data_IF_480507973952
#
_entry.id   IF_480507973952
#
_cell.length_a   1.000
_cell.length_b   1.000
_cell.length_c   1.000
_cell.angle_alpha   90.00
_cell.angle_beta   90.00
_cell.angle_gamma   90.00
#
_symmetry.space_group_name_H-M   'P 1'
#
loop_
_entity.id
_entity.type
_entity.pdbx_description
1 polymer ?
#
# COMPACT_ATOMS: atom_id res chain seq x y z
N UNK A 1 52.60 -16.21 17.67
CA UNK A 1 51.41 -15.31 17.91
C UNK A 1 50.89 -15.20 16.71
N UNK A 2 50.09 -15.45 15.92
CA UNK A 2 49.70 -15.21 14.45
C UNK A 2 48.29 -14.58 14.53
N UNK A 3 47.80 -13.20 14.36
CA UNK A 3 47.11 -12.30 13.95
C UNK A 3 46.46 -12.73 12.64
N UNK A 4 45.04 -13.28 12.96
CA UNK A 4 44.17 -13.58 12.06
C UNK A 4 43.68 -12.64 11.19
N UNK A 5 43.89 -11.56 10.07
CA UNK A 5 43.59 -10.73 9.54
C UNK A 5 42.20 -10.98 8.62
N UNK A 6 41.09 -10.59 9.75
CA UNK A 6 39.91 -10.72 9.76
C UNK A 6 39.51 -9.92 8.41
N UNK A 7 39.25 -10.40 7.28
CA UNK A 7 38.57 -9.40 6.15
C UNK A 7 37.31 -9.10 6.08
N UNK A 8 37.05 -8.02 6.64
CA UNK A 8 36.04 -7.37 5.95
C UNK A 8 35.50 -7.47 5.05
N UNK A 9 34.09 -8.27 4.85
CA UNK A 9 33.25 -8.42 4.07
C UNK A 9 32.55 -7.07 3.05
N UNK A 10 32.30 -6.42 1.86
CA UNK A 10 32.07 -5.27 1.43
C UNK A 10 30.57 -5.43 1.86
N UNK A 11 30.11 -4.25 1.97
CA UNK A 11 28.45 -4.47 2.23
C UNK A 11 27.76 -3.85 1.17
N UNK A 12 27.41 -4.79 0.59
CA UNK A 12 26.40 -4.40 -0.68
C UNK A 12 25.82 -2.89 -0.56
N UNK A 13 25.31 -2.03 -1.60
CA UNK A 13 24.57 -1.13 -1.50
C UNK A 13 23.40 -1.84 -1.38
N UNK A 14 22.65 -1.38 -0.55
CA UNK A 14 20.73 -1.65 -0.47
C UNK A 14 20.53 -1.07 -1.72
N UNK A 15 19.81 -1.76 -2.79
CA UNK A 15 18.85 -1.22 -3.93
C UNK A 15 17.68 -0.37 -3.16
N UNK A 16 17.14 0.85 -2.84
CA UNK A 16 16.03 1.32 -2.56
C UNK A 16 15.00 1.08 -3.47
N UNK A 17 14.03 0.49 -3.29
CA UNK A 17 13.02 0.03 -4.40
C UNK A 17 12.20 0.93 -4.07
N UNK A 18 12.51 2.53 -5.08
CA UNK A 18 11.45 3.57 -4.88
C UNK A 18 10.24 3.12 -5.88
N UNK A 19 11.02 2.18 -6.21
CA UNK A 19 10.04 2.21 -7.70
C UNK A 19 8.13 1.93 -7.11
N UNK A 20 8.55 1.40 -5.91
CA UNK A 20 7.03 0.76 -5.20
C UNK A 20 6.64 1.68 -4.85
N UNK A 21 6.99 2.56 -4.27
CA UNK A 21 6.70 3.24 -3.23
C UNK A 21 5.83 4.71 -4.30
N UNK A 22 6.77 4.98 -5.22
CA UNK A 22 6.14 6.13 -6.14
C UNK A 22 4.82 5.54 -6.59
N UNK A 23 4.91 4.17 -7.24
CA UNK A 23 3.79 3.67 -7.56
C UNK A 23 2.29 3.54 -6.80
N UNK A 24 3.19 3.36 -5.60
CA UNK A 24 1.54 3.48 -4.46
C UNK A 24 1.65 4.69 -3.85
N UNK A 25 2.23 5.75 -3.80
CA UNK A 25 1.72 7.31 -3.76
C UNK A 25 1.10 7.64 -5.29
N UNK A 26 1.33 7.42 -6.45
CA UNK A 26 0.55 8.24 -7.46
C UNK A 26 -0.67 7.56 -7.56
N UNK A 27 -1.01 6.13 -7.49
CA UNK A 27 -2.19 5.17 -6.75
C UNK A 27 -3.64 6.05 -6.33
N UNK A 28 -2.62 6.71 -5.05
CA UNK A 28 -3.35 7.38 -4.20
C UNK A 28 -3.80 8.61 -4.79
N UNK A 29 -3.04 9.20 -5.33
CA UNK A 29 -3.28 10.42 -5.62
C UNK A 29 -4.37 10.25 -6.97
N UNK A 30 -4.31 9.30 -8.00
CA UNK A 30 -5.39 8.98 -9.06
C UNK A 30 -6.74 8.75 -8.35
N UNK A 31 -6.37 8.07 -6.54
CA UNK A 31 -7.49 7.48 -6.20
C UNK A 31 -8.77 8.52 -5.53
N UNK A 32 -7.85 9.89 -5.42
CA UNK A 32 -8.23 11.15 -4.59
C UNK A 32 -9.19 12.07 -6.02
N UNK A 33 -8.14 11.83 -7.34
CA UNK A 33 -8.51 12.76 -8.68
C UNK A 33 -9.77 12.09 -8.99
N UNK A 34 -10.33 10.86 -8.68
CA UNK A 34 -10.93 10.15 -9.26
C UNK A 34 -12.31 10.24 -8.13
N UNK A 35 -12.25 10.67 -6.67
CA UNK A 35 -13.21 11.28 -5.66
C UNK A 35 -13.56 12.61 -5.86
N UNK A 36 -12.54 13.84 -6.60
CA UNK A 36 -12.78 15.03 -6.58
C UNK A 36 -13.46 15.20 -8.17
N UNK A 37 -13.52 13.99 -9.03
CA UNK A 37 -14.44 14.71 -10.40
C UNK A 37 -15.30 13.68 -10.77
N UNK A 38 -17.11 14.16 -10.64
CA UNK A 38 -17.69 13.55 -10.42
C UNK A 38 -18.19 12.49 -12.20
N UNK A 39 -17.54 12.87 -12.91
CA UNK A 39 -17.77 12.18 -14.40
C UNK A 39 -16.82 11.00 -14.43
N UNK A 40 -15.80 10.82 -13.27
CA UNK A 40 -14.70 9.68 -12.92
C UNK A 40 -15.45 8.43 -11.80
N UNK A 41 -16.56 8.99 -11.27
CA UNK A 41 -17.24 8.16 -10.17
C UNK A 41 -18.18 7.10 -11.15
N UNK A 42 -17.49 6.09 -11.69
CA UNK A 42 -18.38 5.39 -12.15
C UNK A 42 -17.35 3.93 -11.96
N UNK A 43 -17.95 3.03 -11.96
CA UNK A 43 -17.59 1.56 -11.61
C UNK A 43 -16.40 0.87 -11.97
N UNK A 44 -16.58 1.26 -13.76
CA UNK A 44 -15.44 0.98 -14.01
C UNK A 44 -13.96 1.77 -13.79
N UNK A 45 -13.90 2.88 -13.27
CA UNK A 45 -12.60 3.59 -12.21
C UNK A 45 -12.21 2.30 -10.99
N UNK A 46 -13.65 2.05 -10.24
CA UNK A 46 -13.40 1.19 -8.98
C UNK A 46 -12.60 0.08 -9.28
N UNK A 47 -12.89 -0.53 -10.58
CA UNK A 47 -12.21 -1.75 -11.14
C UNK A 47 -10.39 -1.64 -11.52
N UNK A 48 -10.25 -0.39 -12.00
CA UNK A 48 -8.69 0.48 -12.49
C UNK A 48 -8.12 0.74 -11.47
N UNK A 49 -9.06 0.94 -10.17
CA UNK A 49 -7.85 1.66 -8.77
C UNK A 49 -7.53 0.19 -8.20
N UNK A 50 -8.55 -1.29 -8.05
CA UNK A 50 -8.80 -2.29 -7.70
C UNK A 50 -7.31 -2.93 -8.29
N UNK A 51 -7.19 -2.65 -10.12
CA UNK A 51 -6.02 -3.53 -10.65
C UNK A 51 -4.80 -2.83 -10.57
N UNK A 52 -4.86 -1.25 -10.07
CA UNK A 52 -3.47 -0.83 -9.70
C UNK A 52 -3.68 -1.23 -8.21
N UNK A 53 -3.80 -1.38 -7.49
CA UNK A 53 -3.79 -1.76 -6.38
C UNK A 53 -2.98 -3.26 -6.17
N UNK A 54 -3.52 -3.87 -6.89
CA UNK A 54 -3.10 -5.44 -7.13
C UNK A 54 -2.23 -5.23 -7.57
N UNK A 55 -1.58 -4.55 -8.70
CA UNK A 55 -0.26 -4.33 -9.02
C UNK A 55 0.79 -3.95 -8.29
N UNK A 56 0.07 -3.01 -7.57
CA UNK A 56 1.15 -2.32 -6.79
C UNK A 56 1.55 -3.22 -5.37
N UNK A 57 0.45 -3.96 -4.75
CA UNK A 57 1.07 -5.08 -4.13
C UNK A 57 1.73 -6.01 -4.19
N UNK A 58 1.71 -6.58 -5.70
CA UNK A 58 2.89 -7.45 -6.38
C UNK A 58 4.37 -6.88 -6.68
N UNK A 59 4.34 -5.16 -6.78
CA UNK A 59 5.64 -4.67 -7.05
C UNK A 59 5.87 -4.35 -5.96
N UNK A 60 5.28 -3.92 -4.78
CA UNK A 60 6.09 -3.42 -3.73
C UNK A 60 5.61 -3.96 -2.21
N UNK A 61 6.08 -4.82 -1.35
CA UNK A 61 7.09 -4.12 -0.33
C UNK A 61 8.01 -4.30 0.27
N UNK A 62 9.53 -4.02 0.42
CA UNK A 62 10.29 -4.24 1.04
C UNK A 62 9.89 -4.88 2.36
N UNK A 63 10.62 -6.26 2.38
CA UNK A 63 9.99 -6.44 3.95
C UNK A 63 9.85 -5.78 5.17
N UNK A 64 11.01 -5.05 5.18
CA UNK A 64 11.26 -4.10 6.20
C UNK A 64 9.88 -3.10 6.73
N UNK A 65 8.83 -2.64 5.68
CA UNK A 65 8.08 -1.71 5.80
C UNK A 65 6.77 -2.41 5.73
N UNK A 66 6.69 -3.79 5.86
CA UNK A 66 5.58 -4.59 5.37
C UNK A 66 4.54 -4.18 6.62
N UNK A 67 5.02 -4.71 7.59
CA UNK A 67 4.37 -4.60 9.45
C UNK A 67 3.69 -2.70 9.25
N UNK A 68 4.32 -1.93 8.85
CA UNK A 68 3.94 -0.26 9.01
C UNK A 68 2.96 -0.04 8.16
N UNK A 69 3.39 -0.53 6.53
CA UNK A 69 1.89 -0.73 5.66
C UNK A 69 1.07 -0.81 5.82
N UNK A 70 0.84 -2.72 6.84
CA UNK A 70 -0.48 -3.12 7.15
C UNK A 70 -1.47 -2.58 8.01
N UNK A 71 -0.47 -2.22 8.96
CA UNK A 71 -1.08 -0.78 10.34
C UNK A 71 -1.53 0.33 9.13
N UNK A 72 -0.81 1.10 8.68
CA UNK A 72 -1.41 2.37 8.14
C UNK A 72 -2.54 2.03 6.82
N UNK A 73 -3.11 0.84 6.00
CA UNK A 73 -3.37 0.53 5.69
C UNK A 73 -5.10 0.08 6.76
N UNK A 74 -4.90 -0.84 7.85
CA UNK A 74 -6.04 -0.92 8.99
C UNK A 74 -6.85 0.63 9.06
N UNK A 75 -5.55 1.26 9.72
CA UNK A 75 -6.34 2.75 10.10
C UNK A 75 -6.55 3.77 9.28
N UNK A 76 -6.29 3.53 7.75
CA UNK A 76 -7.35 3.92 6.93
C UNK A 76 -8.68 3.64 6.58
N UNK A 77 -8.43 1.91 6.50
CA UNK A 77 -9.50 1.73 6.10
C UNK A 77 -11.00 1.85 7.31
N UNK A 78 -10.50 1.55 8.75
CA UNK A 78 -11.27 2.25 9.94
C UNK A 78 -11.40 3.37 9.92
N UNK A 79 -10.70 4.46 9.47
CA UNK A 79 -10.84 5.68 9.16
C UNK A 79 -11.99 6.25 8.10
N UNK A 80 -11.70 5.55 6.88
CA UNK A 80 -12.60 5.91 5.87
C UNK A 80 -13.87 5.35 5.99
N UNK A 81 -14.12 4.32 7.25
CA UNK A 81 -15.38 4.06 7.11
C UNK A 81 -16.48 4.53 8.27
N UNK A 82 -15.44 5.33 9.50
CA UNK A 82 -15.83 5.78 10.36
C UNK A 82 -16.64 7.65 9.60
N UNK A 83 -15.69 7.83 8.35
CA UNK A 83 -15.99 8.93 7.84
C UNK A 83 -17.19 9.37 7.35
N UNK A 84 -17.52 8.06 6.93
CA UNK A 84 -18.66 7.87 6.09
C UNK A 84 -20.49 8.36 7.20
N UNK A 85 -20.00 8.16 8.72
CA UNK A 85 -20.72 8.55 9.21
C UNK A 85 -21.02 9.87 10.09
N UNK A 86 -19.33 10.48 9.79
CA UNK A 86 -19.38 12.06 10.16
C UNK A 86 -20.06 12.75 9.45
N UNK A 87 -21.38 12.88 10.32
CA UNK A 87 -22.49 14.17 8.96
C UNK A 87 -21.83 15.24 8.23
N UNK A 88 -20.77 16.19 8.74
CA UNK A 88 -19.80 17.01 8.67
C UNK A 88 -18.83 16.80 8.02
N UNK A 89 -18.16 15.66 7.60
CA UNK A 89 -17.12 15.26 6.43
C UNK A 89 -17.46 15.64 5.40
N UNK A 90 -18.61 15.72 4.67
CA UNK A 90 -19.49 15.86 3.21
C UNK A 90 -19.62 14.88 2.31
N UNK A 91 -20.31 14.72 1.48
CA UNK A 91 -19.98 13.27 0.69
C UNK A 91 -19.10 13.22 -0.11
N UNK A 92 -18.49 14.21 -0.31
CA UNK A 92 -16.77 14.58 -1.56
C UNK A 92 -15.98 13.62 -0.48
N UNK A 93 -15.56 13.62 0.64
CA UNK A 93 -14.54 13.04 1.30
C UNK A 93 -15.09 11.64 1.57
N UNK A 94 -16.10 11.11 1.93
CA UNK A 94 -16.41 9.82 1.67
C UNK A 94 -16.22 9.50 0.76
N UNK A 95 -16.19 9.96 -0.64
CA UNK A 95 -16.43 9.39 -2.05
C UNK A 95 -14.50 9.53 -1.77
N UNK A 96 -13.88 9.93 -1.87
CA UNK A 96 -12.02 10.11 -2.09
C UNK A 96 -11.84 8.95 -0.66
N UNK A 97 -11.83 8.76 0.22
CA UNK A 97 -11.51 8.13 1.13
C UNK A 97 -11.72 6.69 0.95
N UNK A 98 -13.54 6.29 0.13
CA UNK A 98 -13.49 5.11 -0.53
C UNK A 98 -12.94 5.13 -1.69
N UNK A 99 -12.63 5.86 -2.35
CA UNK A 99 -11.35 5.02 -3.34
C UNK A 99 -10.43 4.95 -3.31
N UNK A 100 -9.46 5.39 -2.53
CA UNK A 100 -8.35 5.38 -1.79
C UNK A 100 -8.37 3.69 -1.22
N UNK A 101 -9.15 3.59 -0.06
CA UNK A 101 -9.63 2.08 0.44
C UNK A 101 -9.94 1.21 -0.62
N UNK A 102 -10.31 1.12 -1.98
CA UNK A 102 -10.79 0.44 -3.34
C UNK A 102 -9.43 0.38 -3.81
N UNK A 103 -8.65 1.07 -3.65
CA UNK A 103 -6.79 0.51 -4.30
C UNK A 103 -6.11 0.10 -3.26
N UNK A 104 -6.29 0.88 -1.97
CA UNK A 104 -5.07 0.22 -0.77
C UNK A 104 -5.30 -1.38 -0.31
N UNK A 105 -6.51 -1.26 -0.35
CA UNK A 105 -7.34 -2.63 0.42
C UNK A 105 -7.24 -3.70 -0.68
N UNK A 106 -6.76 -4.12 -1.85
CA UNK A 106 -6.15 -5.55 -2.63
C UNK A 106 -5.04 -5.50 -2.81
N UNK A 107 -3.65 -3.94 -2.54
CA UNK A 107 -2.75 -4.42 -2.03
C UNK A 107 -2.50 -4.86 -1.05
N UNK A 108 -3.12 -4.71 0.28
CA UNK A 108 -3.02 -5.42 1.99
C UNK A 108 -3.20 -6.23 1.51
N UNK A 109 -3.70 -7.09 0.93
CA UNK A 109 -4.72 -8.33 0.50
C UNK A 109 -3.14 -9.56 0.42
N UNK A 110 -2.70 -8.91 -0.83
CA UNK A 110 -1.43 -9.62 -1.25
C UNK A 110 -0.51 -9.48 -0.18
N UNK A 111 0.28 -8.43 0.42
CA UNK A 111 0.93 -7.92 1.31
C UNK A 111 0.76 -9.16 2.57
N UNK A 112 -0.33 -9.08 3.27
CA UNK A 112 -0.46 -9.87 4.33
C UNK A 112 -0.77 -11.27 4.01
N UNK A 113 -0.96 -11.83 2.77
CA UNK A 113 -0.91 -13.43 2.49
C UNK A 113 0.53 -13.68 2.09
N UNK A 114 1.42 -12.74 1.43
CA UNK A 114 2.73 -13.24 0.91
C UNK A 114 3.35 -12.75 3.03
N UNK A 115 2.80 -12.41 4.13
CA UNK A 115 3.68 -11.94 4.89
C UNK A 115 2.97 -13.12 6.12
N UNK A 116 1.65 -13.99 5.50
CA UNK A 116 1.11 -15.66 5.96
C UNK A 116 2.44 -16.70 5.58
N UNK A 117 2.43 -16.37 4.37
CA UNK A 117 3.40 -17.41 3.48
C UNK A 117 4.65 -17.54 4.15
N UNK A 118 4.84 -16.60 4.30
CA UNK A 118 6.65 -16.71 5.01
C UNK A 118 6.74 -17.24 6.30
N UNK A 119 6.23 -16.45 7.36
CA UNK A 119 5.96 -17.09 8.29
C UNK A 119 5.49 -18.54 8.66
N UNK A 120 4.64 -19.05 7.65
CA UNK A 120 4.32 -20.60 8.00
C UNK A 120 5.80 -21.35 6.95
N UNK A 121 6.51 -20.68 6.47
CA UNK A 121 7.39 -21.33 5.76
C UNK A 121 8.93 -21.58 6.38
N UNK A 122 9.33 -20.40 7.50
CA UNK A 122 9.97 -20.19 8.30
C UNK A 122 9.67 -20.96 9.58
N UNK A 123 9.15 -22.08 9.78
CA UNK A 123 8.88 -22.84 10.63
C UNK A 123 9.48 -24.29 10.06
#
# INVERSE_FOLDING_TARGET
MAKRVVRSMPVMPVRDSKVGHWAFLIGVVLAVIAGLVPALQTPKIAWVLVGLGLIVGLLNITARETEQFLVATVALVIAADAAGDIIQLGYTAAVILGNVVTFVFPAALIVAFKTIWVLASEE
#
